data_IF_287875863032
#
_entry.id   IF_287875863032
#
_cell.length_a   1.000
_cell.length_b   1.000
_cell.length_c   1.000
_cell.angle_alpha   90.00
_cell.angle_beta   90.00
_cell.angle_gamma   90.00
#
_symmetry.space_group_name_H-M   'P 1'
#
loop_
_entity.id
_entity.type
_entity.pdbx_description
1 polymer ?
#
# COMPACT_ATOMS: atom_id res chain seq x y z
N UNK A 1 -22.98 -1.44 13.41
CA UNK A 1 -21.52 -1.96 13.99
C UNK A 1 -20.47 -0.95 12.59
N UNK A 2 -20.92 0.41 12.61
CA UNK A 2 -20.14 1.30 11.55
C UNK A 2 -18.84 2.04 11.79
N UNK A 3 -18.22 1.88 13.34
CA UNK A 3 -17.37 3.05 13.50
C UNK A 3 -16.17 2.00 13.64
N UNK A 4 -16.18 0.70 13.71
CA UNK A 4 -14.87 -0.09 14.24
C UNK A 4 -14.11 -0.09 12.92
N UNK A 5 -14.93 -0.60 11.82
CA UNK A 5 -14.51 -1.04 10.46
C UNK A 5 -13.69 0.23 9.99
N UNK A 6 -14.16 1.77 9.70
CA UNK A 6 -13.79 2.18 8.96
C UNK A 6 -12.17 3.09 9.74
N UNK A 7 -12.16 2.70 11.10
CA UNK A 7 -10.98 3.44 11.64
C UNK A 7 -9.78 2.32 11.48
N UNK A 8 -10.10 0.76 11.26
CA UNK A 8 -9.22 -0.24 11.02
C UNK A 8 -8.97 0.06 9.45
N UNK A 9 -10.13 0.15 8.26
CA UNK A 9 -9.65 0.47 6.78
C UNK A 9 -8.54 1.71 6.80
N UNK A 10 -8.79 2.53 7.79
CA UNK A 10 -7.99 3.75 7.67
C UNK A 10 -6.56 3.63 7.91
N UNK A 11 -6.35 2.57 9.27
CA UNK A 11 -5.00 2.04 9.45
C UNK A 11 -4.24 1.15 8.53
N UNK A 12 -5.05 0.14 8.10
CA UNK A 12 -4.67 -0.31 6.51
C UNK A 12 -4.30 0.45 6.09
N UNK A 13 -5.07 1.22 4.82
CA UNK A 13 -4.91 2.06 4.80
C UNK A 13 -3.42 3.14 4.59
N UNK A 14 -2.76 3.24 5.63
CA UNK A 14 -2.13 4.49 5.86
C UNK A 14 -0.70 3.71 6.24
N UNK A 15 -0.97 2.29 6.72
CA UNK A 15 -0.46 1.22 6.93
C UNK A 15 0.80 0.88 5.37
N UNK A 16 -0.27 0.59 4.39
CA UNK A 16 0.17 0.35 3.00
C UNK A 16 0.63 1.86 2.13
N UNK A 17 0.43 2.82 2.26
CA UNK A 17 1.34 3.87 2.10
C UNK A 17 2.64 4.16 2.31
N UNK A 18 2.45 3.75 3.77
CA UNK A 18 3.76 3.97 4.34
C UNK A 18 5.10 2.92 3.95
N UNK A 19 4.66 1.62 3.85
CA UNK A 19 5.29 0.42 3.09
C UNK A 19 5.91 0.75 1.66
N UNK A 20 4.59 1.63 1.15
CA UNK A 20 4.88 2.15 -0.73
C UNK A 20 5.98 3.19 -0.62
N UNK A 21 5.70 3.95 0.14
CA UNK A 21 6.84 4.96 0.34
C UNK A 21 8.59 4.26 0.90
N UNK A 22 8.56 3.43 1.71
CA UNK A 22 9.79 3.12 1.79
C UNK A 22 10.18 2.19 1.00
N UNK A 23 9.56 1.34 0.36
CA UNK A 23 10.14 0.77 -0.86
C UNK A 23 10.29 1.85 -2.14
N UNK A 24 9.73 2.63 -2.23
CA UNK A 24 10.05 3.71 -3.57
C UNK A 24 11.04 4.65 -2.60
N UNK A 25 11.78 4.55 -1.59
CA UNK A 25 12.96 4.87 -1.23
C UNK A 25 14.09 4.65 -1.41
N UNK A 26 13.58 2.60 -1.14
CA UNK A 26 14.68 1.63 -0.96
C UNK A 26 15.29 1.89 -3.18
N UNK A 27 14.31 1.89 -3.19
CA UNK A 27 14.18 0.97 -4.83
C UNK A 27 15.50 2.03 -5.56
N UNK A 28 15.73 3.38 -5.52
CA UNK A 28 16.48 4.06 -5.74
C UNK A 28 18.31 2.88 -5.85
N UNK A 29 18.31 2.75 -4.76
CA UNK A 29 19.57 2.04 -4.43
C UNK A 29 19.83 0.58 -4.75
N UNK A 30 18.63 0.02 -5.33
CA UNK A 30 18.79 -1.55 -5.73
C UNK A 30 19.15 -1.34 -6.90
N UNK A 31 19.99 -2.99 -7.26
CA UNK A 31 20.31 -3.35 -8.42
C UNK A 31 19.20 -3.89 -9.17
N UNK A 32 19.82 -3.90 -11.00
CA UNK A 32 18.28 -3.99 -11.43
C UNK A 32 17.59 -5.65 -11.38
N UNK A 33 18.07 -6.39 -10.30
CA UNK A 33 17.18 -7.74 -10.00
C UNK A 33 16.41 -7.06 -8.85
N UNK A 34 16.87 -6.49 -8.01
CA UNK A 34 16.11 -6.25 -6.89
C UNK A 34 15.22 -5.03 -7.25
N UNK A 35 15.65 -3.96 -8.30
CA UNK A 35 14.29 -3.08 -8.69
C UNK A 35 13.10 -4.10 -9.20
N UNK A 36 13.48 -5.11 -10.25
CA UNK A 36 12.06 -5.92 -10.50
C UNK A 36 11.22 -6.47 -9.46
N UNK A 37 12.11 -6.95 -8.56
CA UNK A 37 11.16 -7.64 -7.56
C UNK A 37 10.41 -6.63 -6.82
N UNK A 38 11.15 -5.30 -6.31
CA UNK A 38 10.71 -4.26 -5.15
C UNK A 38 9.47 -3.35 -6.32
N UNK A 39 9.39 -3.60 -7.66
CA UNK A 39 8.60 -2.95 -8.03
C UNK A 39 7.43 -3.64 -8.47
N UNK A 40 7.43 -5.26 -8.68
CA UNK A 40 5.69 -6.04 -8.48
C UNK A 40 5.47 -5.79 -6.66
N UNK A 41 6.50 -5.32 -5.72
CA UNK A 41 5.85 -5.15 -4.11
C UNK A 41 5.37 -3.67 -4.42
N UNK A 42 5.50 -2.42 -4.62
CA UNK A 42 4.87 -1.47 -4.58
C UNK A 42 4.12 -1.63 -5.64
N UNK A 43 3.89 -2.25 -6.74
CA UNK A 43 2.42 -2.64 -7.89
C UNK A 43 1.57 -3.42 -6.59
N UNK A 44 1.88 -4.64 -5.76
CA UNK A 44 1.20 -4.74 -5.13
C UNK A 44 0.57 -3.67 -4.15
N UNK A 45 1.10 -3.63 -3.34
CA UNK A 45 0.51 -2.19 -2.29
C UNK A 45 0.16 -1.40 -3.01
N UNK A 46 0.15 -0.64 -4.10
CA UNK A 46 -0.72 0.27 -4.95
C UNK A 46 -2.45 -0.47 -5.34
N UNK A 47 -2.44 -1.84 -5.99
CA UNK A 47 -3.50 -2.11 -6.18
C UNK A 47 -4.72 -2.33 -4.64
N UNK A 48 -3.85 -2.81 -3.64
CA UNK A 48 -4.62 -2.85 -2.23
C UNK A 48 -4.52 -2.03 -1.71
N UNK A 49 -3.90 -0.56 -1.78
CA UNK A 49 -4.56 0.61 -1.28
C UNK A 49 -5.52 1.04 -2.26
N UNK A 50 -5.85 0.70 -3.47
CA UNK A 50 -6.64 0.56 -4.30
C UNK A 50 -8.39 0.36 -3.49
N UNK A 51 -8.06 -1.13 -3.03
CA UNK A 51 -9.31 -1.85 -2.86
C UNK A 51 -10.03 -1.53 -1.28
N UNK A 52 -8.89 -0.89 -0.75
CA UNK A 52 -8.94 0.07 0.39
C UNK A 52 -9.87 1.25 0.15
N UNK A 53 -9.28 2.07 -0.27
CA UNK A 53 -9.92 3.25 -1.10
C UNK A 53 -11.24 2.44 -1.43
N UNK A 54 -11.58 1.69 -2.23
CA UNK A 54 -12.78 1.67 -2.63
C UNK A 54 -13.86 1.39 -2.16
N UNK A 55 -13.36 -0.12 -0.87
CA UNK A 55 -14.08 -0.32 0.68
C UNK A 55 -14.82 0.66 1.46
N UNK A 56 -13.78 2.03 1.52
CA UNK A 56 -13.62 2.86 2.39
C UNK A 56 -15.08 4.40 1.43
N UNK A 57 -15.00 4.06 -0.01
CA UNK A 57 -15.68 5.07 -0.32
C UNK A 57 -17.24 4.25 -0.69
N UNK A 58 -17.45 2.62 -0.62
CA UNK A 58 -18.87 2.05 -0.58
C UNK A 58 -19.37 1.81 0.76
N UNK A 59 -18.85 2.89 2.07
CA UNK A 59 -19.04 2.53 3.17
C UNK A 59 -19.85 3.75 3.87
#
# INVERSE_FOLDING_TARGET
>A
MTGTDHSKLLHDLRSKCSSLKSAAELYKDCSPAEKKEMLALMNAAAAEITRLLSSLAAA
#
